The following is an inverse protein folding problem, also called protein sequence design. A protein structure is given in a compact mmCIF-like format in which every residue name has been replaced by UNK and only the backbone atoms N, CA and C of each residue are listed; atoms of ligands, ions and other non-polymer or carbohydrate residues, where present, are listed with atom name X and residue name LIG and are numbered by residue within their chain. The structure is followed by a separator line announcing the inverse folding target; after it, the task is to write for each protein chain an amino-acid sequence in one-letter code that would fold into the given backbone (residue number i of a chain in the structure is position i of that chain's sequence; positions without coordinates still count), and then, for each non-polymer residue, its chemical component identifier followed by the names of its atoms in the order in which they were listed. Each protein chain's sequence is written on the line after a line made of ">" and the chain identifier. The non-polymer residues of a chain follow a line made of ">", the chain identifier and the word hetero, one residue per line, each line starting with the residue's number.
data_IF_549845641817
#
_entry.id   IF_549845641817
#
_cell.length_a   1.000
_cell.length_b   1.000
_cell.length_c   1.000
_cell.angle_alpha   90.00
_cell.angle_beta   90.00
_cell.angle_gamma   90.00
#
_symmetry.space_group_name_H-M   'P 1'
#
loop_
_entity.id
_entity.type
_entity.pdbx_description
1 polymer ?
#
# COMPACT_ATOMS: atom_id res chain seq x y z
N UNK A 1 23.94 -26.29 -17.83
CA UNK A 1 24.14 -24.82 -17.32
C UNK A 1 22.66 -24.35 -17.99
N UNK A 2 21.86 -24.61 -17.05
CA UNK A 2 21.16 -22.83 -16.94
C UNK A 2 20.37 -23.39 -15.56
N UNK A 3 20.83 -22.60 -14.25
CA UNK A 3 20.09 -22.70 -12.90
C UNK A 3 20.27 -21.44 -11.96
N UNK A 4 20.94 -20.32 -12.40
CA UNK A 4 20.99 -19.41 -12.00
C UNK A 4 19.90 -18.12 -11.83
N UNK A 5 19.64 -18.42 -12.99
CA UNK A 5 18.57 -16.95 -12.88
C UNK A 5 17.21 -17.17 -12.20
N UNK A 6 16.79 -17.86 -11.82
CA UNK A 6 15.62 -18.02 -11.19
C UNK A 6 15.74 -17.36 -9.34
N UNK A 7 16.92 -17.99 -9.17
CA UNK A 7 17.40 -17.61 -7.68
C UNK A 7 17.85 -16.20 -7.64
N UNK A 8 18.13 -15.51 -8.82
CA UNK A 8 18.57 -13.86 -8.95
C UNK A 8 17.47 -12.82 -8.56
N UNK A 9 16.30 -13.19 -9.91
CA UNK A 9 14.88 -12.57 -9.37
C UNK A 9 14.41 -12.56 -8.04
N UNK A 10 14.40 -13.97 -7.42
CA UNK A 10 13.82 -13.40 -5.72
C UNK A 10 14.70 -12.68 -4.74
N UNK A 11 15.92 -12.88 -5.38
CA UNK A 11 16.49 -11.97 -4.48
C UNK A 11 16.59 -10.03 -4.74
N UNK A 12 16.23 -10.05 -6.26
CA UNK A 12 15.84 -8.40 -6.17
C UNK A 12 14.29 -8.29 -6.24
N UNK A 13 13.56 -9.16 -6.27
CA UNK A 13 12.37 -8.59 -5.99
C UNK A 13 11.96 -8.52 -4.26
N UNK A 14 12.81 -9.34 -3.61
CA UNK A 14 13.05 -9.45 -2.04
C UNK A 14 13.06 -7.76 -1.43
N UNK A 15 14.77 -7.50 -2.04
CA UNK A 15 15.45 -6.25 -1.62
C UNK A 15 14.34 -5.20 -2.28
N UNK A 16 13.78 -4.98 -3.30
CA UNK A 16 12.49 -4.33 -4.32
C UNK A 16 11.38 -3.98 -3.14
N UNK A 17 10.70 -5.35 -2.49
CA UNK A 17 10.16 -5.13 -1.47
C UNK A 17 10.64 -4.24 0.09
N UNK A 18 11.93 -4.58 0.42
CA UNK A 18 12.26 -3.97 1.37
C UNK A 18 12.96 -2.26 1.04
N UNK A 19 13.02 -2.00 -0.28
CA UNK A 19 13.55 -0.64 -0.49
C UNK A 19 12.20 -0.24 -0.31
N UNK A 20 10.99 -0.24 -0.55
CA UNK A 20 9.57 0.12 -0.66
C UNK A 20 8.82 0.08 0.48
N UNK A 21 8.94 -1.20 1.86
CA UNK A 21 8.58 -0.73 3.11
C UNK A 21 9.62 0.28 3.58
N UNK A 22 10.34 0.40 3.56
CA UNK A 22 11.63 1.67 4.01
C UNK A 22 11.26 2.97 3.58
N UNK A 23 10.79 2.96 2.37
CA UNK A 23 10.30 4.48 1.59
C UNK A 23 8.91 4.82 2.37
N UNK A 24 8.03 3.40 2.44
CA UNK A 24 7.13 3.76 3.31
C UNK A 24 6.83 4.44 4.90
N UNK A 25 7.73 3.45 5.36
CA UNK A 25 8.05 4.63 6.93
C UNK A 25 8.65 5.63 7.08
N UNK A 26 9.21 5.74 6.05
CA UNK A 26 9.81 7.51 5.67
C UNK A 26 8.65 8.32 5.31
N UNK A 27 8.05 7.59 4.53
CA UNK A 27 6.96 8.88 4.06
C UNK A 27 5.84 9.01 5.47
N UNK A 28 5.39 7.91 6.11
CA UNK A 28 4.90 7.72 7.53
C UNK A 28 5.24 8.51 8.65
N UNK A 29 6.51 8.47 8.77
CA UNK A 29 6.94 9.44 9.44
C UNK A 29 6.75 10.91 9.12
N UNK A 30 7.04 11.36 8.16
CA UNK A 30 6.64 12.88 7.63
C UNK A 30 5.40 13.15 7.40
N UNK A 31 4.29 12.11 7.37
CA UNK A 31 3.14 12.77 7.70
C UNK A 31 2.62 12.54 8.92
N UNK A 32 3.22 12.59 10.26
CA UNK A 32 3.21 12.39 11.34
C UNK A 32 3.96 13.53 11.96
N UNK A 33 4.86 13.97 11.27
CA UNK A 33 5.72 15.49 11.72
C UNK A 33 4.72 16.58 11.64
N UNK A 34 4.41 16.25 10.03
CA UNK A 34 3.50 17.42 9.25
C UNK A 34 1.88 17.58 9.71
N UNK A 35 1.37 16.59 10.73
CA UNK A 35 0.22 16.33 11.27
C UNK A 35 -0.92 16.50 10.25
N UNK A 36 -0.47 15.61 9.00
CA UNK A 36 -1.32 15.40 8.01
C UNK A 36 -2.30 14.64 7.70
N UNK A 37 -2.78 14.19 8.56
CA UNK A 37 -3.66 12.64 9.13
C UNK A 37 -3.50 11.81 7.80
N UNK A 38 -3.48 10.58 8.20
CA UNK A 38 -3.61 9.16 7.63
C UNK A 38 -4.99 8.93 7.21
N UNK A 39 -5.26 9.02 5.30
CA UNK A 39 -6.19 8.74 4.71
C UNK A 39 -6.54 7.31 4.38
N UNK A 40 -7.82 6.58 4.58
CA UNK A 40 -8.16 5.36 4.91
C UNK A 40 -9.43 5.29 3.98
N UNK A 41 -9.65 4.67 3.34
CA UNK A 41 -10.65 3.95 2.68
C UNK A 41 -11.35 2.79 3.18
N UNK A 42 -12.57 3.23 3.72
CA UNK A 42 -13.52 2.00 4.01
C UNK A 42 -14.80 1.84 2.81
N UNK A 43 -15.48 0.99 3.11
CA UNK A 43 -16.53 0.07 1.98
C UNK A 43 -18.05 1.41 2.10
N UNK A 44 -17.66 2.55 2.99
CA UNK A 44 -19.06 3.60 3.12
C UNK A 44 -18.22 5.00 2.95
N UNK A 45 -17.13 4.93 2.98
CA UNK A 45 -16.30 6.47 2.99
C UNK A 45 -14.96 6.38 2.81
N UNK A 46 -14.42 7.44 2.64
CA UNK A 46 -13.35 8.02 2.82
C UNK A 46 -12.90 8.71 3.97
N UNK A 47 -11.84 8.34 5.15
CA UNK A 47 -11.48 9.09 6.77
C UNK A 47 -9.83 9.15 6.33
N UNK A 48 -9.93 10.34 7.55
CA UNK A 48 -8.70 10.74 7.81
C UNK A 48 -8.58 10.82 9.39
N UNK A 49 -7.18 9.94 9.78
CA UNK A 49 -7.51 10.34 11.03
C UNK A 49 -5.63 10.69 11.22
N UNK A 50 -6.16 11.70 12.01
CA UNK A 50 -5.34 12.82 13.01
C UNK A 50 -4.57 12.10 13.88
N UNK A 51 -3.06 12.72 14.41
CA UNK A 51 -2.55 12.60 15.03
C UNK A 51 -2.74 12.07 16.76
N UNK A 52 -3.93 13.43 16.79
CA UNK A 52 -4.35 13.46 17.99
C UNK A 52 -5.96 12.52 18.04
N UNK A 53 -6.28 11.34 17.64
CA UNK A 53 -6.75 10.65 17.41
C UNK A 53 -8.25 11.58 16.59
N UNK A 54 -8.49 12.32 15.83
CA UNK A 54 -9.89 13.03 15.40
C UNK A 54 -9.83 11.73 14.17
N UNK A 55 -10.74 11.75 13.49
CA UNK A 55 -11.45 10.87 12.59
C UNK A 55 -12.26 12.08 11.84
N UNK A 56 -11.88 12.48 10.42
CA UNK A 56 -12.58 13.17 9.89
C UNK A 56 -13.21 12.11 8.23
N UNK A 57 -14.41 12.36 8.20
CA UNK A 57 -14.87 11.64 6.61
C UNK A 57 -14.75 13.00 5.59
N UNK A 58 -14.09 12.37 4.80
CA UNK A 58 -13.42 13.14 3.67
C UNK A 58 -14.57 13.31 2.69
N UNK A 59 -15.26 11.79 2.08
CA UNK A 59 -16.59 11.50 1.62
C UNK A 59 -17.11 10.30 2.02
N UNK A 60 -18.21 10.56 1.43
CA UNK A 60 -19.19 9.39 1.47
C UNK A 60 -19.43 8.56 0.20
N UNK A 61 -19.42 7.43 -0.27
CA UNK A 61 -19.78 6.39 -0.83
C UNK A 61 -19.03 5.30 -1.13
N UNK A 62 -19.69 4.38 -2.07
CA UNK A 62 -19.66 2.99 -1.93
C UNK A 62 -18.07 2.58 -2.44
N UNK A 63 -17.22 2.34 -1.46
CA UNK A 63 -15.87 1.92 -1.98
C UNK A 63 -15.77 0.32 -1.99
N UNK A 64 -16.59 -0.33 -2.33
CA UNK A 64 -16.31 -2.39 -2.74
C UNK A 64 -15.34 -2.47 -3.42
N UNK A 65 -14.11 -2.49 -2.43
CA UNK A 65 -13.18 -3.86 -3.17
C UNK A 65 -13.37 -4.51 -4.25
N UNK A 66 -13.25 -4.12 -5.97
CA UNK A 66 -13.49 -5.21 -6.83
C UNK A 66 -12.93 -6.15 -6.68
N UNK A 67 -13.31 -6.96 -6.38
CA UNK A 67 -12.86 -8.35 -6.29
C UNK A 67 -12.76 -9.30 -7.90
N UNK A 68 -11.19 -8.67 -8.01
CA UNK A 68 -11.11 -9.32 -9.55
C UNK A 68 -10.95 -10.66 -9.36
N UNK A 69 -12.59 -11.33 -9.45
CA UNK A 69 -11.78 -12.98 -9.59
C UNK A 69 -10.90 -13.67 -10.41
N UNK A 70 -9.43 -14.10 -9.60
CA UNK A 70 -8.28 -14.64 -9.67
C UNK A 70 -8.41 -15.77 -10.94
N UNK A 71 -9.39 -15.32 -12.49
CA UNK A 71 -8.98 -15.70 -13.25
C UNK A 71 -7.25 -15.14 -13.90
N UNK A 72 -6.52 -16.08 -13.21
CA UNK A 72 -4.68 -15.65 -14.19
C UNK A 72 -4.88 -14.54 -14.91
N UNK A 73 -4.68 -13.57 -14.66
CA UNK A 73 -3.76 -12.69 -15.56
C UNK A 73 -2.63 -13.63 -16.49
N UNK A 74 -2.75 -13.66 -17.93
CA UNK A 74 -1.99 -14.15 -18.49
C UNK A 74 -0.95 -13.36 -18.74
N UNK A 75 0.02 -13.54 -18.24
CA UNK A 75 1.27 -12.58 -18.74
C UNK A 75 2.01 -13.59 -19.60
N UNK A 76 1.72 -13.22 -21.12
CA UNK A 76 2.08 -13.89 -22.38
C UNK A 76 3.89 -14.27 -21.66
#
# INVERSE_FOLDING_TARGET
>A
MPASTQYDNDLAITEMIKAINKHMKEIHSVISALDLGITEVKDDGVYRTFNNGDVLKIASGSYKKLQVPSKRIKLF
#
